data_IF_027845969806
#
_entry.id   IF_027845969806
#
_cell.length_a   1.000
_cell.length_b   1.000
_cell.length_c   1.000
_cell.angle_alpha   90.00
_cell.angle_beta   90.00
_cell.angle_gamma   90.00
#
_symmetry.space_group_name_H-M   'P 1'
#
loop_
_entity.id
_entity.type
_entity.pdbx_description
1 polymer ?
#
# COMPACT_ATOMS: atom_id res chain seq x y z
N UNK A 1 -1.63 20.61 -5.82
CA UNK A 1 -1.36 19.45 -6.62
C UNK A 1 -0.07 19.59 -7.90
N UNK A 2 0.57 19.22 -7.86
CA UNK A 2 1.75 19.03 -9.24
C UNK A 2 1.29 19.01 -10.20
N UNK A 3 1.23 20.13 -10.89
CA UNK A 3 0.61 19.84 -12.69
C UNK A 3 0.85 19.30 -13.24
N UNK A 4 0.16 18.39 -14.64
CA UNK A 4 0.39 17.25 -15.75
C UNK A 4 2.03 17.60 -15.69
N UNK A 5 1.92 18.55 -16.63
CA UNK A 5 2.76 19.27 -17.35
C UNK A 5 4.66 19.27 -16.84
N UNK A 6 4.55 19.31 -15.73
CA UNK A 6 5.71 19.03 -14.95
C UNK A 6 6.09 18.00 -14.61
N UNK A 7 5.38 16.68 -14.55
CA UNK A 7 5.37 15.40 -14.97
C UNK A 7 5.98 15.09 -16.45
N UNK A 8 4.97 15.40 -17.07
CA UNK A 8 5.28 15.43 -18.97
C UNK A 8 6.86 15.97 -18.94
N UNK A 9 7.27 17.34 -18.69
CA UNK A 9 8.47 18.07 -18.85
C UNK A 9 9.45 16.92 -17.96
N UNK A 10 9.39 16.05 -16.82
CA UNK A 10 10.67 15.63 -16.46
C UNK A 10 10.85 14.23 -17.31
N UNK A 11 9.55 14.15 -17.62
CA UNK A 11 9.26 12.23 -18.29
C UNK A 11 10.39 12.54 -19.71
N UNK A 12 9.94 13.61 -20.15
CA UNK A 12 10.53 14.26 -21.77
C UNK A 12 12.09 13.89 -21.45
N UNK A 13 12.54 14.40 -20.32
CA UNK A 13 14.10 14.16 -20.67
C UNK A 13 14.61 12.71 -20.33
N UNK A 14 16.31 12.43 -20.85
CA UNK A 14 16.68 11.73 -20.97
C UNK A 14 17.21 11.37 -20.12
N UNK A 15 16.32 9.92 -19.36
CA UNK A 15 16.44 9.02 -18.43
C UNK A 15 17.86 8.72 -18.09
N UNK A 16 18.37 8.47 -19.09
CA UNK A 16 19.95 8.10 -18.72
C UNK A 16 20.92 9.17 -18.23
N UNK A 17 20.63 10.38 -18.45
CA UNK A 17 21.39 11.62 -17.71
C UNK A 17 20.55 11.57 -16.36
N UNK A 18 19.34 11.32 -15.97
CA UNK A 18 18.86 11.75 -14.55
C UNK A 18 19.44 10.65 -14.08
N UNK A 19 19.27 9.43 -14.81
CA UNK A 19 20.24 7.99 -13.97
C UNK A 19 21.29 8.27 -13.34
N UNK A 20 22.12 8.72 -14.56
CA UNK A 20 23.64 8.91 -13.97
C UNK A 20 23.74 10.00 -13.39
N UNK A 21 22.92 10.95 -12.97
CA UNK A 21 22.60 12.25 -12.21
C UNK A 21 22.38 12.07 -11.08
N UNK A 22 22.09 11.10 -10.44
CA UNK A 22 22.42 9.97 -9.20
C UNK A 22 23.44 9.22 -8.53
N UNK A 23 24.25 9.41 -9.31
CA UNK A 23 25.83 8.44 -9.42
C UNK A 23 26.10 7.31 -9.80
N UNK A 24 24.89 6.69 -10.38
CA UNK A 24 24.99 5.61 -11.10
C UNK A 24 25.63 5.39 -12.72
N UNK A 25 26.56 4.43 -12.70
CA UNK A 25 27.38 4.50 -13.63
C UNK A 25 26.86 3.46 -14.80
N UNK A 26 26.31 4.21 -15.97
CA UNK A 26 25.39 3.39 -16.84
C UNK A 26 26.45 3.37 -18.07
N UNK A 27 26.85 2.18 -18.35
CA UNK A 27 27.53 1.79 -19.65
C UNK A 27 26.37 1.26 -20.86
N UNK A 28 26.79 1.85 -21.76
CA UNK A 28 26.39 1.99 -23.25
C UNK A 28 25.96 0.09 -23.66
N UNK A 29 25.19 -0.42 -23.89
CA UNK A 29 24.86 -1.79 -24.32
C UNK A 29 23.83 -1.77 -25.65
N UNK A 30 24.37 -1.83 -27.00
CA UNK A 30 23.80 -1.49 -28.03
C UNK A 30 22.95 0.08 -28.21
N UNK A 31 21.59 0.09 -27.93
CA UNK A 31 20.68 1.09 -28.11
C UNK A 31 20.51 1.71 -26.71
N UNK A 32 20.51 0.53 -25.72
CA UNK A 32 20.21 0.38 -23.95
C UNK A 32 21.62 1.09 -23.41
N UNK A 33 21.13 0.99 -22.02
CA UNK A 33 22.41 1.21 -21.36
C UNK A 33 22.09 0.14 -20.17
N UNK A 34 23.18 -0.14 -19.50
CA UNK A 34 23.38 -1.29 -18.41
C UNK A 34 24.17 -1.17 -16.94
N UNK A 35 23.89 -1.25 -16.13
CA UNK A 35 24.97 -1.60 -14.97
C UNK A 35 24.65 -2.74 -14.12
N UNK A 36 25.27 -2.48 -13.03
CA UNK A 36 24.98 -3.49 -11.72
C UNK A 36 23.36 -2.67 -10.86
N UNK A 37 22.54 -3.38 -10.33
CA UNK A 37 21.37 -2.75 -10.16
C UNK A 37 21.25 -1.94 -8.35
N UNK A 38 21.15 -0.36 -8.27
CA UNK A 38 21.45 0.21 -7.12
C UNK A 38 20.02 -0.13 -6.47
N UNK A 39 19.39 -0.88 -6.60
CA UNK A 39 18.26 -1.28 -5.85
C UNK A 39 18.89 -2.87 -4.97
N UNK A 40 19.41 -3.58 -5.24
CA UNK A 40 20.06 -4.91 -4.73
C UNK A 40 21.33 -5.15 -4.57
N UNK A 41 22.25 -6.08 -3.96
CA UNK A 41 23.64 -5.77 -4.51
C UNK A 41 23.80 -7.10 -5.73
N UNK A 42 24.24 -6.78 -6.41
CA UNK A 42 24.69 -8.29 -7.65
C UNK A 42 26.36 -8.11 -8.19
N UNK A 43 26.78 -8.95 -9.09
CA UNK A 43 27.96 -9.08 -9.10
C UNK A 43 27.83 -8.62 -10.99
N UNK A 44 26.64 -8.85 -11.43
CA UNK A 44 26.77 -9.01 -13.21
C UNK A 44 25.47 -8.27 -13.62
N UNK A 45 25.75 -7.24 -14.44
CA UNK A 45 25.14 -6.49 -14.80
C UNK A 45 23.48 -6.82 -15.19
N UNK A 46 22.36 -6.46 -14.72
CA UNK A 46 20.91 -6.92 -14.55
C UNK A 46 20.19 -5.65 -14.40
N UNK A 47 20.37 -4.78 -14.81
CA UNK A 47 20.02 -3.37 -14.57
C UNK A 47 19.59 -2.36 -15.90
N UNK A 48 19.16 -2.36 -16.70
CA UNK A 48 18.84 -2.33 -17.98
C UNK A 48 17.91 -0.53 -18.58
N UNK A 49 18.25 0.13 -19.06
CA UNK A 49 17.42 1.47 -19.18
C UNK A 49 17.37 1.26 -20.50
N UNK A 50 16.30 1.89 -21.31
CA UNK A 50 15.96 2.19 -22.82
C UNK A 50 15.84 3.73 -22.84
N UNK A 51 16.72 4.38 -22.79
CA UNK A 51 16.22 5.79 -23.52
C UNK A 51 15.43 6.33 -24.52
N UNK A 52 14.95 5.26 -25.32
CA UNK A 52 13.69 5.09 -26.55
C UNK A 52 12.50 5.51 -25.46
N UNK A 53 12.04 4.26 -24.78
CA UNK A 53 10.66 3.76 -24.11
C UNK A 53 11.44 4.80 -22.78
N UNK A 54 12.15 5.31 -21.99
CA UNK A 54 12.04 6.00 -20.87
C UNK A 54 12.43 5.46 -20.00
N UNK A 55 12.39 3.97 -19.61
CA UNK A 55 12.02 3.24 -18.74
C UNK A 55 13.37 2.19 -18.57
N UNK A 56 13.42 2.21 -17.20
CA UNK A 56 14.16 0.96 -16.51
C UNK A 56 14.13 0.06 -16.22
N UNK A 57 14.52 -1.28 -16.12
CA UNK A 57 14.52 -2.41 -15.72
C UNK A 57 15.20 -3.42 -15.30
N UNK A 58 15.17 -3.70 -13.93
CA UNK A 58 16.36 -5.04 -13.52
C UNK A 58 15.85 -6.12 -13.45
N UNK A 59 16.13 -6.83 -14.22
CA UNK A 59 16.23 -8.64 -14.40
C UNK A 59 16.44 -9.14 -13.23
N UNK A 60 17.21 -8.89 -12.52
CA UNK A 60 17.47 -9.12 -10.88
C UNK A 60 16.52 -9.49 -9.84
N UNK A 61 16.01 -8.04 -9.57
CA UNK A 61 14.89 -7.65 -8.53
C UNK A 61 13.88 -7.62 -9.18
N UNK A 62 13.54 -7.20 -10.57
CA UNK A 62 12.23 -7.30 -10.95
C UNK A 62 11.99 -5.56 -10.67
N UNK A 63 13.14 -4.62 -10.07
CA UNK A 63 12.51 -3.14 -10.00
C UNK A 63 12.45 -2.51 -11.70
N UNK A 64 11.59 -1.69 -11.78
CA UNK A 64 11.23 -1.06 -13.06
C UNK A 64 9.97 0.42 -13.11
N UNK A 65 9.99 1.29 -13.64
CA UNK A 65 9.61 2.33 -14.07
C UNK A 65 10.11 3.11 -14.71
N UNK A 66 10.16 4.27 -15.00
CA UNK A 66 10.55 5.35 -15.09
C UNK A 66 11.66 6.49 -14.26
N UNK A 67 12.00 7.78 -14.71
CA UNK A 67 12.80 8.22 -13.97
C UNK A 67 12.65 8.68 -12.74
N UNK A 68 10.83 9.01 -12.69
CA UNK A 68 10.09 9.30 -11.41
C UNK A 68 10.61 8.04 -10.35
N UNK A 69 9.53 7.24 -10.79
CA UNK A 69 9.69 5.54 -9.92
C UNK A 69 11.23 5.43 -9.49
N UNK A 70 11.96 5.66 -10.67
CA UNK A 70 13.75 5.29 -10.16
C UNK A 70 14.26 6.35 -8.73
N UNK A 71 14.11 7.78 -8.66
CA UNK A 71 13.93 8.54 -7.30
C UNK A 71 13.36 8.32 -6.29
N UNK A 72 12.09 7.89 -6.49
CA UNK A 72 11.34 6.60 -5.73
C UNK A 72 12.02 6.19 -4.77
N UNK A 73 12.49 4.88 -5.85
CA UNK A 73 12.68 3.99 -5.25
C UNK A 73 14.24 4.12 -4.48
N UNK A 74 15.16 5.12 -5.41
CA UNK A 74 16.78 5.04 -4.62
C UNK A 74 16.55 5.99 -3.51
N UNK A 75 16.02 6.56 -3.31
CA UNK A 75 15.85 7.59 -1.79
C UNK A 75 14.63 7.30 -1.01
N UNK A 76 13.40 6.36 -1.46
CA UNK A 76 12.46 6.10 -0.47
C UNK A 76 11.45 7.10 -0.37
N UNK A 77 11.46 8.05 -1.84
CA UNK A 77 10.66 9.30 -1.71
C UNK A 77 9.37 8.69 -2.09
N UNK A 78 8.14 9.39 -1.51
CA UNK A 78 6.95 9.84 -2.12
C UNK A 78 7.17 10.08 -3.54
N UNK A 79 6.05 9.81 -4.42
CA UNK A 79 5.44 10.72 -5.63
C UNK A 79 5.94 12.03 -5.57
N UNK A 80 4.76 12.87 -4.68
CA UNK A 80 4.97 14.21 -4.57
C UNK A 80 6.30 14.89 -4.68
N UNK A 81 7.13 14.21 -3.58
CA UNK A 81 8.68 14.36 -2.55
C UNK A 81 10.08 13.90 -4.51
N UNK A 82 9.44 13.08 -4.97
CA UNK A 82 10.50 12.61 -6.11
C UNK A 82 10.06 13.39 -7.33
N UNK A 83 8.70 13.96 -7.91
CA UNK A 83 8.73 15.12 -8.76
C UNK A 83 9.33 16.32 -8.09
N UNK A 84 8.98 16.92 -7.03
CA UNK A 84 9.62 18.40 -6.98
C UNK A 84 11.23 17.73 -6.33
N UNK A 85 11.72 17.29 -6.09
CA UNK A 85 13.19 16.91 -6.12
C UNK A 85 13.63 16.74 -7.84
N UNK A 86 13.06 16.45 -8.91
CA UNK A 86 13.52 16.16 -9.84
C UNK A 86 13.08 17.54 -10.58
N UNK A 87 11.95 18.08 -10.29
CA UNK A 87 11.59 19.44 -10.54
C UNK A 87 12.54 20.13 -10.44
N UNK A 88 13.48 20.43 -9.24
CA UNK A 88 14.45 21.28 -9.03
C UNK A 88 15.87 20.86 -9.27
N UNK A 89 16.50 20.05 -9.47
CA UNK A 89 17.49 19.22 -10.60
C UNK A 89 17.64 19.52 -12.08
N UNK A 90 16.23 19.68 -12.46
CA UNK A 90 16.00 20.05 -13.69
C UNK A 90 15.69 21.25 -14.12
N UNK A 91 15.64 21.84 -12.80
CA UNK A 91 15.21 23.43 -13.44
C UNK A 91 13.84 23.86 -13.99
N UNK A 92 13.21 22.76 -13.58
CA UNK A 92 11.79 23.25 -14.03
C UNK A 92 10.84 24.18 -13.04
N UNK A 93 10.89 24.89 -13.04
CA UNK A 93 10.13 26.12 -12.66
C UNK A 93 8.32 25.40 -12.73
N UNK A 94 7.62 25.30 -12.01
CA UNK A 94 6.22 25.71 -11.59
C UNK A 94 5.63 25.71 -10.21
N UNK A 95 4.14 26.78 -10.22
CA UNK A 95 3.69 26.97 -9.05
C UNK A 95 2.65 25.79 -8.63
N UNK A 96 3.15 25.06 -7.98
CA UNK A 96 2.11 24.18 -6.78
C UNK A 96 1.01 24.95 -6.65
N UNK A 97 -0.50 24.09 -7.73
CA UNK A 97 -1.63 24.73 -7.31
C UNK A 97 -1.93 24.29 -5.66
N UNK A 98 -2.25 25.53 -5.10
CA UNK A 98 -2.74 25.04 -3.46
C UNK A 98 -3.72 24.52 -3.81
N UNK A 99 -3.70 23.21 -2.58
CA UNK A 99 -5.09 22.34 -2.47
C UNK A 99 -6.05 23.24 -2.43
N UNK A 100 -7.64 23.08 -2.92
CA UNK A 100 -8.58 23.82 -1.95
C UNK A 100 -9.25 23.31 -0.24
N UNK A 101 -9.37 24.15 0.25
CA UNK A 101 -9.41 23.66 1.20
C UNK A 101 -10.50 21.92 1.71
N UNK A 102 -11.21 21.91 0.07
CA UNK A 102 -12.18 20.68 0.19
C UNK A 102 -11.19 19.77 0.29
N UNK A 103 -9.77 19.75 -0.95
CA UNK A 103 -8.76 18.61 -1.45
C UNK A 103 -7.89 18.58 0.38
N UNK A 104 -7.52 19.52 0.38
CA UNK A 104 -6.82 19.34 1.83
C UNK A 104 -7.34 18.21 2.84
N UNK A 105 -8.55 18.64 2.96
CA UNK A 105 -9.70 17.94 4.14
C UNK A 105 -9.79 16.46 3.31
N UNK A 106 -10.30 16.50 2.13
CA UNK A 106 -10.03 14.86 1.83
C UNK A 106 -8.77 14.30 2.05
N UNK A 107 -7.90 14.75 1.50
CA UNK A 107 -6.53 14.37 1.56
C UNK A 107 -6.20 13.89 3.28
N UNK A 108 -6.50 14.48 3.87
CA UNK A 108 -6.33 14.43 5.35
C UNK A 108 -7.17 13.18 5.83
N UNK A 109 -8.49 13.55 5.62
CA UNK A 109 -9.43 11.92 5.84
C UNK A 109 -9.18 11.18 4.90
N UNK A 110 -8.17 10.55 4.02
CA UNK A 110 -7.94 9.82 3.57
C UNK A 110 -6.64 9.16 4.34
N UNK A 111 -5.67 10.24 5.03
CA UNK A 111 -4.29 9.68 5.84
C UNK A 111 -5.09 8.79 7.33
N UNK A 112 -6.15 9.55 7.37
CA UNK A 112 -6.04 9.03 8.72
C UNK A 112 -7.06 7.69 8.72
N UNK A 113 -7.51 7.51 7.61
CA UNK A 113 -8.29 6.03 7.19
C UNK A 113 -7.08 5.25 6.87
N UNK A 114 -5.89 5.45 6.25
CA UNK A 114 -4.71 4.68 6.11
C UNK A 114 -4.91 3.90 7.63
N UNK A 115 -4.35 5.28 8.43
CA UNK A 115 -3.72 5.12 9.86
C UNK A 115 -4.80 4.11 10.77
N UNK A 116 -6.05 4.56 10.41
CA UNK A 116 -6.73 2.97 11.51
C UNK A 116 -6.78 1.86 10.56
N UNK A 117 -6.63 1.35 9.57
CA UNK A 117 -6.62 0.34 8.66
C UNK A 117 -5.01 -0.12 9.04
N UNK A 118 -4.22 0.76 9.22
CA UNK A 118 -3.23 0.02 10.06
C UNK A 118 -3.50 -0.83 11.15
N UNK A 119 -3.84 0.62 12.07
CA UNK A 119 -3.99 -0.18 13.47
C UNK A 119 -5.43 -1.08 13.51
N UNK A 120 -6.39 -1.70 12.45
CA UNK A 120 -7.06 -3.03 12.64
C UNK A 120 -6.21 -4.04 12.31
N UNK A 121 -5.27 -3.50 11.16
CA UNK A 121 -4.32 -4.55 10.43
C UNK A 121 -3.58 -5.80 11.81
N UNK A 122 -3.05 -4.48 12.54
CA UNK A 122 -2.31 -4.82 14.00
C UNK A 122 -3.16 -5.94 15.06
N UNK A 123 -4.77 -5.54 15.17
CA UNK A 123 -5.34 -5.98 16.00
C UNK A 123 -6.16 -7.26 15.44
N UNK A 124 -6.25 -7.58 14.22
CA UNK A 124 -6.47 -8.29 13.26
C UNK A 124 -5.77 -9.80 13.43
N UNK A 125 -3.97 -9.12 13.20
CA UNK A 125 -2.91 -10.35 12.92
C UNK A 125 -2.98 -10.97 14.48
N UNK A 126 -2.97 -9.99 15.70
CA UNK A 126 -2.39 -10.17 17.27
C UNK A 126 -3.66 -11.41 17.70
N UNK A 127 -4.84 -11.23 16.74
CA UNK A 127 -5.95 -12.06 17.34
C UNK A 127 -6.01 -13.21 16.62
N UNK A 128 -5.47 -13.06 15.84
CA UNK A 128 -5.34 -14.41 14.53
C UNK A 128 -3.70 -15.36 15.37
N UNK A 129 -3.01 -14.94 15.38
CA UNK A 129 -2.44 -15.63 16.68
C UNK A 129 -2.34 -15.22 17.92
N UNK A 130 -3.53 -15.60 18.59
CA UNK A 130 -3.91 -16.27 19.64
C UNK A 130 -5.02 -16.70 19.56
N UNK A 131 -5.37 -17.11 18.26
CA UNK A 131 -6.69 -17.86 18.16
C UNK A 131 -5.88 -19.13 17.42
N UNK A 132 -6.29 -20.01 17.79
CA UNK A 132 -5.72 -21.76 17.54
C UNK A 132 -6.87 -22.08 16.12
N UNK A 133 -8.30 -21.93 16.41
CA UNK A 133 -9.18 -22.26 15.85
C UNK A 133 -8.82 -21.88 14.19
N UNK A 134 -8.91 -20.24 14.49
CA UNK A 134 -8.52 -19.32 13.12
C UNK A 134 -7.07 -20.16 12.30
N UNK A 135 -6.27 -20.38 13.22
CA UNK A 135 -5.36 -20.82 13.05
C UNK A 135 -4.92 -22.00 11.47
N UNK A 136 -5.88 -23.11 12.22
CA UNK A 136 -6.48 -24.65 12.01
C UNK A 136 -7.31 -24.07 10.88
N UNK A 137 -8.04 -23.77 10.55
CA UNK A 137 -9.34 -22.94 9.48
C UNK A 137 -8.27 -22.53 8.58
N UNK A 138 -7.60 -21.57 8.45
CA UNK A 138 -6.46 -21.03 7.35
C UNK A 138 -5.62 -22.28 6.76
N UNK A 139 -5.12 -23.30 8.08
CA UNK A 139 -4.00 -24.39 7.30
C UNK A 139 -4.50 -25.36 6.92
N UNK A 140 -5.73 -25.67 7.53
CA UNK A 140 -6.06 -26.98 7.11
C UNK A 140 -7.19 -27.00 6.31
N UNK A 141 -8.12 -26.33 6.67
CA UNK A 141 -9.51 -26.23 5.45
C UNK A 141 -9.10 -25.15 4.42
N UNK A 142 -8.46 -24.40 4.68
CA UNK A 142 -7.54 -23.67 3.29
C UNK A 142 -6.57 -23.48 2.60
N UNK A 143 -6.00 -24.50 3.26
CA UNK A 143 -4.50 -25.04 3.07
C UNK A 143 -3.52 -23.81 2.71
N UNK A 144 -3.43 -22.84 3.77
CA UNK A 144 -2.81 -21.99 2.86
C UNK A 144 -1.19 -22.62 3.97
N UNK A 145 -0.08 -21.95 3.41
CA UNK A 145 0.88 -22.31 4.07
C UNK A 145 1.34 -20.98 4.75
N UNK A 146 2.26 -21.25 6.20
CA UNK A 146 2.67 -19.74 6.96
C UNK A 146 3.19 -18.86 5.86
N UNK A 147 4.82 -19.03 4.59
CA UNK A 147 4.54 -17.97 4.06
C UNK A 147 3.48 -16.97 3.24
N UNK A 148 2.19 -17.64 3.18
CA UNK A 148 1.45 -17.12 2.72
C UNK A 148 0.24 -16.00 3.17
N UNK A 149 0.46 -17.13 4.76
CA UNK A 149 -0.11 -15.81 5.56
C UNK A 149 0.36 -14.84 6.10
N UNK A 150 1.78 -14.57 6.06
CA UNK A 150 2.46 -13.47 6.44
C UNK A 150 2.70 -12.75 5.42
N UNK A 151 3.01 -13.54 4.01
CA UNK A 151 3.04 -12.41 3.16
C UNK A 151 1.18 -11.93 2.93
N UNK A 152 0.69 -12.50 2.64
CA UNK A 152 -0.94 -11.43 2.83
C UNK A 152 -1.42 -11.07 3.81
N UNK A 153 -0.63 -11.01 4.92
CA UNK A 153 -1.44 -10.91 5.82
C UNK A 153 -2.50 -10.76 6.76
N UNK A 154 -2.61 -12.26 6.81
CA UNK A 154 -4.03 -12.71 7.14
C UNK A 154 -4.29 -12.78 8.93
N UNK A 155 -5.23 -12.19 9.09
CA UNK A 155 -5.23 -12.26 9.90
C UNK A 155 -7.04 -12.44 11.03
N UNK A 156 -7.55 -12.41 12.11
CA UNK A 156 -8.51 -12.94 12.45
C UNK A 156 -9.50 -11.83 12.64
N UNK A 157 -11.04 -11.84 12.60
CA UNK A 157 -11.56 -10.78 13.72
C UNK A 157 -12.45 -11.82 14.68
N UNK A 158 -12.15 -11.46 15.54
CA UNK A 158 -12.86 -12.55 16.56
C UNK A 158 -14.65 -12.30 16.90
N UNK A 159 -15.40 -13.45 16.81
CA UNK A 159 -16.86 -13.78 16.98
C UNK A 159 -17.41 -12.56 17.91
N UNK A 160 -16.75 -12.35 19.24
CA UNK A 160 -16.92 -11.67 19.64
C UNK A 160 -17.30 -9.53 19.31
N UNK A 161 -16.16 -9.70 18.45
CA UNK A 161 -15.74 -8.02 18.09
C UNK A 161 -14.64 -8.21 19.05
N UNK A 162 -14.72 -6.83 19.61
CA UNK A 162 -13.36 -5.55 20.41
C UNK A 162 -12.21 -4.95 19.51
N UNK A 163 -13.03 -4.81 18.44
CA UNK A 163 -12.14 -4.09 17.76
C UNK A 163 -12.39 -2.04 17.97
N UNK A 164 -13.55 -2.29 17.92
CA UNK A 164 -13.81 -0.72 18.78
C UNK A 164 -13.32 -0.29 20.04
N UNK A 165 -13.45 -1.23 21.08
CA UNK A 165 -13.09 -1.27 22.17
C UNK A 165 -11.37 -0.70 22.47
N UNK A 166 -10.59 -2.11 21.43
CA UNK A 166 -8.89 -1.85 20.99
C UNK A 166 -8.89 -0.36 20.41
N UNK A 167 -9.58 0.10 19.62
CA UNK A 167 -9.21 1.32 18.79
C UNK A 167 -9.54 2.45 19.77
N UNK A 168 -10.74 2.74 20.31
CA UNK A 168 -11.20 3.74 21.11
C UNK A 168 -10.34 3.75 22.37
N UNK A 169 -9.73 2.40 23.10
CA UNK A 169 -8.73 2.73 24.09
C UNK A 169 -7.35 3.30 23.22
N UNK A 170 -6.78 3.19 22.12
CA UNK A 170 -6.04 4.07 21.68
C UNK A 170 -6.12 5.22 21.28
N UNK A 171 -7.31 5.53 21.43
CA UNK A 171 -7.85 7.18 21.32
C UNK A 171 -8.36 7.61 20.22
N UNK A 172 -8.51 6.48 19.46
CA UNK A 172 -9.46 7.03 18.02
C UNK A 172 -11.10 7.24 18.24
N UNK A 173 -11.07 8.20 17.25
CA UNK A 173 -12.71 8.30 18.02
C UNK A 173 -13.60 7.51 16.79
N UNK A 174 -14.86 7.19 17.56
CA UNK A 174 -15.85 5.80 16.54
C UNK A 174 -16.25 6.80 15.25
N UNK A 175 -16.42 7.99 15.35
CA UNK A 175 -16.66 8.44 13.81
C UNK A 175 -15.19 7.92 12.47
N UNK A 176 -13.96 8.05 12.98
CA UNK A 176 -12.64 7.25 12.18
C UNK A 176 -13.48 5.64 12.06
N UNK A 177 -13.64 5.04 12.83
CA UNK A 177 -14.09 3.79 12.66
C UNK A 177 -15.05 3.47 11.76
N UNK A 178 -16.09 4.31 12.00
CA UNK A 178 -17.44 4.52 10.96
C UNK A 178 -16.87 4.81 9.46
N UNK A 179 -15.87 5.75 9.65
CA UNK A 179 -15.78 6.26 8.26
C UNK A 179 -14.88 5.59 7.28
N UNK A 180 -13.99 4.37 8.33
CA UNK A 180 -13.14 3.19 7.32
C UNK A 180 -14.36 1.71 7.41
N UNK A 181 -15.59 2.02 7.26
CA UNK A 181 -16.35 0.51 7.68
C UNK A 181 -15.90 -0.25 8.19
N UNK A 182 -14.92 -0.08 9.12
CA UNK A 182 -14.62 -0.86 10.20
C UNK A 182 -15.68 -1.44 11.61
N UNK A 183 -16.34 -0.28 11.41
CA UNK A 183 -17.53 0.09 12.80
C UNK A 183 -18.89 0.54 11.91
N UNK A 184 -20.02 -0.82 12.32
CA UNK A 184 -20.94 -0.12 11.64
C UNK A 184 -22.09 0.36 12.77
N UNK A 185 -23.26 1.33 12.01
CA UNK A 185 -24.09 1.53 13.16
C UNK A 185 -25.60 0.60 12.74
N UNK A 186 -26.06 0.08 13.90
CA UNK A 186 -27.09 -0.40 13.58
C UNK A 186 -28.77 -0.05 13.02
N UNK A 187 -29.13 -0.28 12.43
CA UNK A 187 -30.80 -0.06 12.32
C UNK A 187 -31.44 -0.10 12.88
N UNK A 188 -31.67 -1.16 13.53
CA UNK A 188 -32.42 -1.57 14.84
C UNK A 188 -32.26 -0.53 15.98
N UNK A 189 -31.35 -0.36 16.55
CA UNK A 189 -31.23 0.16 17.89
C UNK A 189 -30.29 1.45 17.65
N UNK A 190 -29.90 2.01 16.80
CA UNK A 190 -28.66 3.02 16.59
C UNK A 190 -27.29 2.54 17.41
N UNK A 191 -26.96 1.12 17.96
CA UNK A 191 -26.12 0.84 18.62
C UNK A 191 -24.45 0.20 17.25
N UNK A 192 -23.56 0.83 18.22
CA UNK A 192 -22.46 0.16 17.14
C UNK A 192 -21.59 -0.67 17.36
N UNK A 193 -21.19 -1.87 15.94
CA UNK A 193 -20.56 -2.99 16.24
C UNK A 193 -19.49 -2.92 15.52
N UNK A 194 -18.59 -3.83 15.91
CA UNK A 194 -17.39 -4.11 14.69
C UNK A 194 -18.08 -4.75 13.15
N UNK A 195 -17.42 -4.55 12.04
CA UNK A 195 -18.07 -4.63 10.73
C UNK A 195 -17.74 -6.25 11.07
N UNK A 196 -16.97 -6.61 11.06
CA UNK A 196 -15.43 -8.31 10.94
C UNK A 196 -15.88 -8.44 12.46
N UNK A 197 -16.80 -9.68 12.22
CA UNK A 197 -17.05 -10.76 13.43
C UNK A 197 -16.80 -12.27 12.99
N UNK A 198 -15.95 -12.73 13.35
CA UNK A 198 -15.75 -14.32 13.35
C UNK A 198 -16.17 -15.01 12.14
N UNK A 199 -14.66 -13.83 11.22
CA UNK A 199 -14.10 -13.84 10.17
C UNK A 199 -12.31 -14.03 9.84
N UNK A 200 -12.10 -14.77 9.04
CA UNK A 200 -10.65 -14.63 8.63
C UNK A 200 -10.27 -13.43 7.95
N UNK A 201 -9.92 -12.58 7.49
CA UNK A 201 -9.21 -11.37 7.20
C UNK A 201 -8.16 -11.52 6.44
N UNK A 202 -8.47 -10.98 4.97
CA UNK A 202 -7.36 -10.90 4.02
C UNK A 202 -7.08 -8.91 3.93
N UNK A 203 -5.85 -8.58 3.98
CA UNK A 203 -5.64 -7.21 3.65
C UNK A 203 -5.86 -6.82 1.98
N UNK A 204 -6.57 -5.35 1.98
CA UNK A 204 -6.47 -4.96 0.54
C UNK A 204 -5.48 -3.61 0.53
N UNK A 205 -4.64 -4.01 -0.53
CA UNK A 205 -3.43 -2.20 -0.80
C UNK A 205 -3.98 -1.90 -2.03
N UNK A 206 -3.64 -0.55 -2.13
CA UNK A 206 -3.03 -0.47 -3.22
C UNK A 206 -1.69 -0.18 -3.86
N UNK A 207 -1.53 0.29 -4.94
CA UNK A 207 -0.77 0.05 -5.44
C UNK A 207 0.98 0.78 -5.22
N UNK A 208 0.10 1.70 -4.05
CA UNK A 208 1.55 2.25 -3.30
C UNK A 208 1.55 1.41 -2.02
N UNK A 209 0.85 0.64 -1.44
CA UNK A 209 1.60 -0.69 -0.57
C UNK A 209 0.78 -0.14 0.80
N UNK A 210 -0.63 0.97 0.66
CA UNK A 210 -0.88 1.62 1.97
C UNK A 210 -2.54 0.45 2.12
N UNK A 211 -2.75 0.55 3.17
CA UNK A 211 -3.86 -0.51 3.25
C UNK A 211 -5.40 0.69 2.74
N UNK A 212 -6.05 0.35 2.22
CA UNK A 212 -7.51 0.71 2.10
C UNK A 212 -8.52 0.06 2.35
N UNK A 213 -8.61 -1.30 3.07
CA UNK A 213 -9.21 -1.98 3.37
C UNK A 213 -9.29 -3.40 3.87
N UNK A 214 -10.40 -4.12 4.20
CA UNK A 214 -10.02 -5.50 4.16
C UNK A 214 -10.99 -6.28 3.59
N UNK A 215 -11.06 -7.26 3.52
CA UNK A 215 -12.23 -9.07 2.95
C UNK A 215 -12.17 -9.68 4.39
N UNK A 216 -13.63 -9.95 4.36
CA UNK A 216 -12.99 -10.93 5.89
C UNK A 216 -14.49 -12.37 5.40
N UNK A 217 -13.55 -13.37 5.24
CA UNK A 217 -14.62 -14.80 4.69
C UNK A 217 -15.23 -15.02 6.52
N UNK A 218 -16.21 -15.65 6.31
CA UNK A 218 -16.61 -16.33 7.20
C UNK A 218 -15.86 -17.13 7.42
N UNK A 219 -15.62 -17.83 9.06
CA UNK A 219 -15.25 -19.10 9.54
C UNK A 219 -16.10 -20.17 10.14
N UNK A 220 -17.30 -20.06 9.91
CA UNK A 220 -18.51 -20.74 10.35
C UNK A 220 -19.33 -21.41 9.32
N UNK A 221 -19.10 -22.61 9.34
CA UNK A 221 -19.47 -23.60 8.14
C UNK A 221 -20.96 -23.87 7.98
N UNK A 222 -21.52 -24.07 9.42
CA UNK A 222 -23.36 -23.87 9.58
C UNK A 222 -23.86 -22.75 9.13
N UNK A 223 -23.30 -21.46 9.21
CA UNK A 223 -24.05 -20.46 8.85
C UNK A 223 -25.34 -20.07 9.08
N UNK A 224 -26.08 -20.26 10.50
CA UNK A 224 -27.38 -20.44 10.79
C UNK A 224 -27.92 -19.58 10.68
N UNK A 225 -27.54 -17.98 10.21
CA UNK A 225 -27.57 -16.73 10.41
C UNK A 225 -27.73 -16.10 9.08
N UNK A 226 -27.44 -17.08 7.88
CA UNK A 226 -27.15 -17.00 6.55
C UNK A 226 -26.61 -16.00 6.15
N UNK A 227 -25.43 -15.32 6.97
CA UNK A 227 -24.16 -14.40 6.92
C UNK A 227 -23.78 -14.46 5.46
N UNK A 228 -23.12 -13.33 5.26
CA UNK A 228 -22.64 -13.62 3.44
C UNK A 228 -21.27 -14.47 4.08
N UNK A 229 -21.02 -15.15 2.76
CA UNK A 229 -19.20 -15.70 3.01
C UNK A 229 -18.15 -14.85 3.53
N UNK A 230 -18.41 -13.69 2.25
CA UNK A 230 -17.52 -12.68 2.18
C UNK A 230 -18.13 -11.50 2.08
N UNK A 231 -17.60 -10.38 3.65
CA UNK A 231 -17.65 -8.85 3.15
C UNK A 231 -16.64 -8.74 3.16
N UNK A 232 -16.42 -7.20 2.56
CA UNK A 232 -15.39 -6.12 2.25
C UNK A 232 -15.70 -4.87 2.71
#
# INVERSE_FOLDING_TARGET
>A
MIPEYVIDQILSKDIVSIIGGEGVSLKRAGVNYECCCPFHKEKTPSFKVSPVKGIFTCFGCSAKGNAISFVMMLYNMTFPEAVEYLAKKLNIEYKAEELTPEQKEARFRRSRIFEINQVALEYFRESYKQSLPAQKYATKERGFKEETIDNMLIGFAPYKGGFREYATQKGYKEQLLIDADLVRRSERDGSLYDTFRGRLMFTIRDRTGNIVGFSGRLMDNENPKKLPKYIN
#
